data_IF_073067712809
#
_entry.id   IF_073067712809
#
_cell.length_a   1.000
_cell.length_b   1.000
_cell.length_c   1.000
_cell.angle_alpha   90.00
_cell.angle_beta   90.00
_cell.angle_gamma   90.00
#
_symmetry.space_group_name_H-M   'P 1'
#
loop_
_entity.id
_entity.type
_entity.pdbx_description
1 polymer ?
#
# COMPACT_ATOMS: atom_id res chain seq x y z
N UNK A 1 -24.32 18.50 8.83
CA UNK A 1 -23.19 19.78 8.29
C UNK A 1 -22.26 18.46 7.54
N UNK A 2 -21.83 18.59 6.44
CA UNK A 2 -20.97 17.34 5.69
C UNK A 2 -19.61 17.85 6.49
N UNK A 3 -18.98 17.00 6.76
CA UNK A 3 -17.46 16.93 6.93
C UNK A 3 -16.62 17.66 6.07
N UNK A 4 -15.57 18.43 6.45
CA UNK A 4 -14.71 19.22 5.32
C UNK A 4 -13.36 18.47 6.00
N UNK A 5 -12.74 17.79 5.06
CA UNK A 5 -10.86 17.14 5.08
C UNK A 5 -10.60 18.13 5.26
N UNK A 6 -9.57 18.35 6.59
CA UNK A 6 -8.45 18.82 6.92
C UNK A 6 -7.20 18.56 5.61
N UNK A 7 -6.55 20.43 5.57
CA UNK A 7 -5.75 20.00 3.97
C UNK A 7 -4.56 21.20 4.48
N UNK A 8 -3.57 20.91 4.52
CA UNK A 8 -2.55 20.94 5.40
C UNK A 8 -1.28 21.13 4.38
N UNK A 9 -0.18 22.04 3.93
CA UNK A 9 1.15 21.36 3.57
C UNK A 9 2.41 21.16 4.90
N UNK A 10 2.88 20.07 4.71
CA UNK A 10 3.86 19.80 5.79
C UNK A 10 5.04 20.86 5.86
N UNK A 11 5.65 20.57 6.97
CA UNK A 11 6.76 21.57 7.22
C UNK A 11 7.96 21.79 6.30
N UNK A 12 8.15 20.73 5.49
CA UNK A 12 8.97 21.20 4.38
C UNK A 12 8.32 22.39 2.87
N UNK A 13 7.25 22.51 3.20
CA UNK A 13 6.51 23.40 1.91
C UNK A 13 6.19 23.26 0.68
N UNK A 14 6.81 21.41 0.89
CA UNK A 14 6.51 20.87 -0.67
C UNK A 14 5.59 19.72 -0.73
N UNK A 15 4.91 19.08 0.40
CA UNK A 15 4.27 18.32 0.46
C UNK A 15 2.92 18.95 1.34
N UNK A 16 1.75 18.24 0.32
CA UNK A 16 0.62 18.82 0.66
C UNK A 16 -0.16 17.57 1.81
N UNK A 17 -0.78 17.65 2.94
CA UNK A 17 -1.45 17.17 3.68
C UNK A 17 -3.08 16.94 3.48
N UNK A 18 -3.72 15.71 3.30
CA UNK A 18 -5.03 15.48 3.23
C UNK A 18 -5.33 15.07 4.13
N UNK A 19 -6.36 15.23 5.43
CA UNK A 19 -6.93 13.75 5.91
C UNK A 19 -8.65 13.82 6.34
N UNK A 20 -9.36 13.02 5.60
CA UNK A 20 -10.82 12.75 6.07
C UNK A 20 -10.61 11.58 6.78
N UNK A 21 -10.80 11.45 7.48
CA UNK A 21 -11.39 10.12 9.03
C UNK A 21 -10.04 9.11 8.86
N UNK A 22 -10.29 8.13 8.05
CA UNK A 22 -8.79 7.26 8.55
C UNK A 22 -8.25 7.47 6.79
N UNK A 23 -8.90 8.31 5.97
CA UNK A 23 -7.93 8.52 5.31
C UNK A 23 -6.80 9.77 5.12
N UNK A 24 -5.68 9.36 4.67
CA UNK A 24 -4.55 10.32 4.96
C UNK A 24 -3.40 10.28 4.17
N UNK A 25 -2.91 11.36 3.18
CA UNK A 25 -2.96 11.57 2.58
C UNK A 25 -1.57 12.28 2.04
N UNK A 26 -0.08 11.96 1.71
CA UNK A 26 0.85 12.78 1.35
C UNK A 26 0.79 12.97 -0.18
N UNK A 27 0.84 13.71 -0.20
CA UNK A 27 1.03 14.30 -1.98
C UNK A 27 2.20 15.34 -2.22
N UNK A 28 3.27 14.96 -3.14
CA UNK A 28 3.95 15.70 -3.75
C UNK A 28 3.68 15.59 -5.44
N UNK A 29 4.22 16.97 -6.18
CA UNK A 29 4.73 16.92 -7.40
C UNK A 29 5.41 18.01 -7.88
N UNK A 30 5.72 17.27 -9.05
CA UNK A 30 7.31 17.85 -9.76
C UNK A 30 7.12 18.60 -11.22
N UNK A 31 6.67 20.05 -11.68
CA UNK A 31 6.53 20.48 -12.71
C UNK A 31 6.87 21.99 -12.88
N UNK A 32 5.89 22.72 -13.75
CA UNK A 32 5.78 24.18 -13.66
C UNK A 32 5.03 24.31 -12.67
N UNK A 33 5.48 25.67 -12.41
CA UNK A 33 4.56 26.50 -10.93
C UNK A 33 2.47 26.25 -11.37
N UNK A 34 2.41 26.93 -12.41
CA UNK A 34 0.74 26.32 -12.97
C UNK A 34 0.63 25.29 -13.18
N UNK A 35 1.49 24.40 -13.50
CA UNK A 35 0.64 22.82 -13.41
C UNK A 35 0.61 22.15 -11.69
N UNK A 36 1.34 22.38 -11.26
CA UNK A 36 1.75 22.14 -9.75
C UNK A 36 0.50 23.17 -8.74
N UNK A 37 -0.05 24.54 -8.99
CA UNK A 37 -1.15 25.31 -8.70
C UNK A 37 -2.05 24.29 -9.02
N UNK A 38 -2.74 23.89 -10.57
CA UNK A 38 -3.94 23.37 -10.87
C UNK A 38 -3.93 22.17 -10.30
N UNK A 39 -2.50 21.11 -10.31
CA UNK A 39 -3.08 19.69 -9.69
C UNK A 39 -2.91 19.79 -8.58
N UNK A 40 -2.66 20.68 -7.46
CA UNK A 40 -3.19 20.53 -5.95
C UNK A 40 -4.20 20.85 -5.76
N UNK A 41 -4.91 22.32 -6.47
CA UNK A 41 -6.13 22.60 -6.42
C UNK A 41 -7.23 21.13 -6.87
N UNK A 42 -6.73 20.44 -8.19
CA UNK A 42 -7.35 19.17 -8.01
C UNK A 42 -7.56 18.17 -7.41
N UNK A 43 -6.42 17.86 -6.67
CA UNK A 43 -6.40 16.82 -5.43
C UNK A 43 -7.31 17.05 -4.46
N UNK A 44 -7.02 18.14 -4.15
CA UNK A 44 -8.10 18.72 -2.87
C UNK A 44 -9.65 18.95 -3.13
N UNK A 45 -9.73 19.60 -4.40
CA UNK A 45 -11.22 19.20 -5.14
C UNK A 45 -12.21 17.81 -5.71
N UNK A 46 -10.98 16.86 -5.33
CA UNK A 46 -11.28 15.17 -5.53
C UNK A 46 -11.86 14.57 -4.57
N UNK A 47 -10.73 15.33 -3.56
CA UNK A 47 -10.68 14.67 -2.10
C UNK A 47 -11.74 14.86 -1.13
N UNK A 48 -12.21 16.46 -1.66
CA UNK A 48 -13.53 17.02 -0.44
C UNK A 48 -14.72 15.93 -1.01
N UNK A 49 -15.20 15.15 0.08
CA UNK A 49 -16.63 14.38 -0.05
C UNK A 49 -16.47 13.07 -0.49
N UNK A 50 -15.61 12.39 -1.10
CA UNK A 50 -14.84 11.56 -1.57
C UNK A 50 -15.05 10.23 -0.45
N UNK A 51 -14.71 10.78 0.98
CA UNK A 51 -14.71 9.53 2.25
C UNK A 51 -16.59 8.78 2.35
N UNK A 52 -17.47 10.46 2.34
CA UNK A 52 -18.86 10.27 2.12
C UNK A 52 -19.29 9.24 0.79
N UNK A 53 -18.37 9.92 -0.49
CA UNK A 53 -18.74 8.60 -1.63
C UNK A 53 -18.94 7.03 -1.08
N UNK A 54 -17.17 7.19 -0.19
CA UNK A 54 -16.75 5.44 -0.03
C UNK A 54 -17.73 5.10 1.29
N UNK A 55 -18.47 5.46 2.26
CA UNK A 55 -19.33 5.41 3.36
C UNK A 55 -20.26 5.01 2.72
N UNK A 56 -21.25 5.26 1.69
CA UNK A 56 -22.18 5.49 0.87
C UNK A 56 -22.35 3.92 0.25
N UNK A 57 -21.04 2.94 -0.04
CA UNK A 57 -21.08 1.76 -0.47
C UNK A 57 -20.39 0.97 0.56
N UNK A 58 -20.39 1.39 1.95
CA UNK A 58 -19.40 0.69 2.54
C UNK A 58 -20.26 -0.91 3.56
N UNK A 59 -21.42 -1.29 2.74
CA UNK A 59 -21.73 -2.30 3.43
C UNK A 59 -21.30 -3.47 2.05
N UNK A 60 -21.43 -3.02 0.75
CA UNK A 60 -21.08 -3.65 -0.03
C UNK A 60 -19.57 -3.92 -0.23
N UNK A 61 -18.97 -2.66 0.16
CA UNK A 61 -17.55 -2.93 0.35
C UNK A 61 -16.84 -4.35 1.32
N UNK A 62 -17.38 -4.02 2.46
CA UNK A 62 -17.19 -5.11 3.43
C UNK A 62 -17.81 -6.87 3.08
N UNK A 63 -17.89 -6.88 1.53
CA UNK A 63 -18.58 -7.78 1.48
C UNK A 63 -17.29 -8.81 0.77
N UNK A 64 -17.58 -9.93 0.86
CA UNK A 64 -16.98 -10.92 -0.35
C UNK A 64 -16.71 -10.72 -1.45
N UNK A 65 -15.81 -10.46 -1.91
CA UNK A 65 -15.65 -9.77 -3.65
C UNK A 65 -16.01 -11.27 -4.26
N UNK A 66 -16.74 -11.29 -5.29
CA UNK A 66 -17.48 -12.21 -6.22
C UNK A 66 -16.12 -11.99 -7.49
N UNK A 67 -15.77 -12.96 -8.03
CA UNK A 67 -14.98 -12.65 -9.23
C UNK A 67 -15.53 -12.40 -10.66
N UNK A 68 -16.77 -11.86 -10.47
CA UNK A 68 -17.55 -12.17 -11.79
C UNK A 68 -18.33 -11.19 -11.70
N UNK A 69 -18.85 -10.69 -10.61
CA UNK A 69 -19.93 -9.55 -10.16
C UNK A 69 -19.66 -8.79 -9.46
N UNK A 70 -19.52 -7.14 -9.91
CA UNK A 70 -19.36 -6.23 -9.29
C UNK A 70 -20.69 -5.53 -8.95
N UNK A 71 -21.51 -5.30 -7.99
CA UNK A 71 -22.78 -4.50 -7.62
C UNK A 71 -22.04 -3.17 -7.28
N UNK A 72 -20.90 -2.47 -7.26
CA UNK A 72 -20.33 -1.23 -6.62
C UNK A 72 -20.40 -0.24 -7.77
N UNK A 73 -20.79 1.57 -7.58
CA UNK A 73 -21.20 2.07 -9.21
C UNK A 73 -20.12 3.15 -8.74
N UNK A 74 -19.66 3.69 -7.48
CA UNK A 74 -18.45 4.75 -7.40
C UNK A 74 -17.38 3.78 -8.26
N UNK A 75 -16.70 4.88 -8.57
CA UNK A 75 -15.54 4.51 -9.73
C UNK A 75 -14.44 4.27 -8.96
N UNK A 76 -14.51 4.63 -7.39
CA UNK A 76 -13.22 4.24 -6.33
C UNK A 76 -13.58 2.58 -5.89
N UNK A 77 -15.25 2.11 -5.86
CA UNK A 77 -15.14 1.53 -5.54
C UNK A 77 -15.03 0.40 -6.70
N UNK A 78 -15.64 0.52 -7.80
CA UNK A 78 -15.52 -0.37 -9.04
C UNK A 78 -13.84 -0.98 -8.94
N UNK A 79 -13.11 0.48 -8.77
CA UNK A 79 -11.83 0.01 -8.73
C UNK A 79 -11.00 -0.93 -7.60
N UNK A 80 -11.28 -0.57 -6.65
CA UNK A 80 -11.27 -1.46 -5.22
C UNK A 80 -11.94 -2.99 -5.83
N UNK A 81 -13.12 -3.13 -6.13
CA UNK A 81 -13.49 -4.57 -6.57
C UNK A 81 -12.71 -5.19 -7.50
N UNK A 82 -12.22 -4.28 -8.47
CA UNK A 82 -11.63 -4.79 -10.00
C UNK A 82 -10.12 -5.61 -9.68
N UNK A 83 -9.47 -4.90 -8.37
CA UNK A 83 -8.18 -4.67 -7.68
C UNK A 83 -8.11 -6.37 -7.39
N UNK A 84 -9.67 -6.63 -6.45
CA UNK A 84 -9.73 -7.91 -5.48
C UNK A 84 -9.82 -8.74 -6.27
N UNK A 85 -10.78 -8.44 -7.69
CA UNK A 85 -11.75 -10.23 -8.17
C UNK A 85 -10.65 -10.90 -8.45
N UNK A 86 -9.82 -10.69 -9.00
CA UNK A 86 -8.82 -11.95 -9.35
C UNK A 86 -8.42 -12.97 -8.12
N UNK A 87 -8.75 -13.07 -6.98
CA UNK A 87 -7.61 -13.29 -5.82
C UNK A 87 -9.16 -13.65 -5.03
N UNK A 88 -10.64 -13.24 -5.78
CA UNK A 88 -11.91 -13.91 -4.75
C UNK A 88 -12.30 -15.38 -5.21
N UNK A 89 -11.73 -15.76 -6.33
CA UNK A 89 -12.11 -17.63 -6.70
C UNK A 89 -11.18 -18.24 -5.66
N UNK A 90 -10.07 -18.04 -4.98
CA UNK A 90 -9.13 -18.97 -4.19
C UNK A 90 -9.33 -18.48 -2.86
N UNK A 91 -9.08 -17.34 -2.28
CA UNK A 91 -9.28 -16.61 -1.28
C UNK A 91 -10.55 -15.64 -0.82
N UNK A 92 -10.73 -15.56 0.20
CA UNK A 92 -11.72 -14.53 1.01
C UNK A 92 -10.50 -13.24 0.91
N UNK A 93 -11.63 -11.89 0.16
CA UNK A 93 -11.25 -10.85 0.13
C UNK A 93 -12.05 -10.18 -0.05
N UNK A 94 -11.71 -8.47 0.46
CA UNK A 94 -13.05 -7.81 0.66
C UNK A 94 -12.18 -6.54 -0.70
N UNK A 95 -13.44 -5.54 -0.94
CA UNK A 95 -13.16 -4.73 -2.04
C UNK A 95 -11.98 -3.85 -0.62
N UNK A 96 -12.80 -3.87 0.40
CA UNK A 96 -11.48 -3.17 1.66
C UNK A 96 -10.34 -3.11 1.51
N UNK A 97 -9.59 -4.11 1.28
CA UNK A 97 -8.13 -4.58 0.77
C UNK A 97 -7.56 -3.96 -0.08
N UNK A 98 -8.43 -3.05 -1.03
CA UNK A 98 -7.84 -2.51 -1.96
C UNK A 98 -8.03 -0.67 -1.99
N UNK A 99 -8.56 -0.26 -0.61
CA UNK A 99 -8.99 0.88 -0.27
C UNK A 99 -8.03 1.79 -0.31
N UNK A 100 -6.82 1.89 0.03
CA UNK A 100 -5.72 3.07 0.38
C UNK A 100 -5.25 3.65 -1.19
N UNK A 101 -4.85 2.18 -1.94
CA UNK A 101 -4.26 2.07 -3.15
C UNK A 101 -5.35 2.64 -3.78
N UNK A 102 -6.23 2.42 -4.04
CA UNK A 102 -7.59 2.87 -5.08
C UNK A 102 -8.20 4.41 -4.60
N UNK A 103 -7.75 4.80 -3.26
CA UNK A 103 -7.93 6.26 -2.99
C UNK A 103 -6.99 7.67 -3.79
N UNK A 104 -5.68 6.35 -3.36
CA UNK A 104 -4.62 7.32 -3.48
C UNK A 104 -4.36 7.43 -5.28
N UNK A 105 -4.72 6.02 -5.98
CA UNK A 105 -5.10 6.72 -7.19
C UNK A 105 -5.87 7.38 -8.39
N UNK A 106 -6.76 7.27 -7.38
CA UNK A 106 -8.05 8.59 -7.69
C UNK A 106 -7.58 9.85 -7.79
N UNK A 107 -6.92 10.38 -6.72
CA UNK A 107 -6.88 11.99 -6.82
C UNK A 107 -5.19 11.90 -7.71
N UNK A 108 -3.94 11.06 -7.60
CA UNK A 108 -3.35 11.01 -8.31
C UNK A 108 -3.64 11.45 -9.99
N UNK A 109 -4.79 10.68 -10.81
CA UNK A 109 -6.00 10.69 -11.52
C UNK A 109 -6.02 11.76 -11.67
N UNK A 110 -6.65 12.33 -10.73
CA UNK A 110 -7.66 13.86 -10.56
C UNK A 110 -6.21 15.21 -11.01
N UNK A 111 -5.25 14.87 -10.09
CA UNK A 111 -3.88 15.54 -10.53
C UNK A 111 -3.53 16.10 -12.26
N UNK A 112 -3.64 14.19 -12.94
CA UNK A 112 -3.03 14.47 -13.76
C UNK A 112 -3.70 14.73 -15.15
N UNK A 113 -4.95 14.89 -14.44
CA UNK A 113 -5.99 15.64 -15.43
C UNK A 113 -6.16 16.79 -16.09
N UNK A 114 -5.57 17.84 -15.01
CA UNK A 114 -5.59 18.77 -14.80
C UNK A 114 -4.16 19.69 -14.87
N UNK A 115 -3.07 18.53 -15.03
CA UNK A 115 -1.79 19.58 -15.25
C UNK A 115 -0.84 18.10 -15.53
N UNK A 116 0.23 18.78 -16.46
CA UNK A 116 1.34 18.13 -17.04
C UNK A 116 2.89 18.23 -16.18
N UNK A 117 2.68 17.05 -15.49
CA UNK A 117 3.73 16.92 -14.29
C UNK A 117 4.84 15.98 -14.48
N UNK A 118 5.83 16.46 -14.15
CA UNK A 118 7.05 15.65 -14.43
C UNK A 118 7.07 13.59 -13.57
N UNK A 119 7.08 14.47 -12.76
CA UNK A 119 6.67 13.23 -11.54
C UNK A 119 5.88 13.73 -10.31
N UNK A 120 4.75 12.56 -9.20
CA UNK A 120 4.07 13.52 -9.07
C UNK A 120 3.48 11.60 -7.50
N UNK A 121 3.22 11.58 -6.98
CA UNK A 121 3.48 10.67 -5.98
C UNK A 121 2.22 11.59 -5.01
N UNK A 122 1.09 10.16 -4.67
CA UNK A 122 0.02 10.25 -3.59
C UNK A 122 0.13 8.75 -2.77
N UNK A 123 0.70 9.52 -1.62
CA UNK A 123 1.22 8.33 -0.58
C UNK A 123 -0.48 8.25 0.47
N UNK A 124 -1.06 7.02 0.88
CA UNK A 124 -1.71 7.08 1.51
C UNK A 124 -1.61 5.60 2.57
N UNK A 125 -0.94 6.08 3.78
CA UNK A 125 -0.25 4.75 5.06
C UNK A 125 0.61 3.87 4.24
N UNK A 126 1.55 4.48 3.22
CA UNK A 126 2.06 3.02 3.05
C UNK A 126 1.58 2.25 1.12
N UNK A 127 0.90 2.81 0.85
CA UNK A 127 0.31 2.47 -0.14
C UNK A 127 0.52 3.82 -1.55
N UNK A 128 1.18 3.63 -2.56
CA UNK A 128 2.00 4.88 -3.18
C UNK A 128 1.53 4.58 -4.65
N UNK A 129 0.81 5.54 -5.12
CA UNK A 129 0.37 5.81 -6.80
C UNK A 129 1.28 6.45 -6.91
N UNK A 130 1.92 6.29 -7.99
CA UNK A 130 2.85 7.68 -8.78
C UNK A 130 2.85 7.54 -10.12
N UNK A 131 3.20 8.44 -10.86
CA UNK A 131 3.29 8.64 -11.98
C UNK A 131 5.15 9.80 -12.15
N UNK A 132 5.62 8.66 -13.39
CA UNK A 132 7.13 9.42 -14.40
C UNK A 132 6.67 9.40 -15.31
N UNK A 133 6.80 10.97 -15.76
CA UNK A 133 7.90 10.94 -17.17
C UNK A 133 9.12 10.45 -17.41
N UNK A 134 9.18 10.44 -18.77
CA UNK A 134 10.11 10.28 -19.02
C UNK A 134 11.97 10.60 -18.45
N UNK A 135 12.67 9.60 -18.14
CA UNK A 135 14.24 10.31 -17.31
C UNK A 135 13.70 10.35 -15.88
N UNK A 136 12.56 10.23 -15.04
CA UNK A 136 12.24 10.65 -13.92
C UNK A 136 12.28 9.12 -13.37
N UNK A 137 12.59 8.74 -12.34
CA UNK A 137 12.72 7.53 -11.04
C UNK A 137 11.93 8.30 -9.80
N UNK A 138 11.90 7.04 -9.42
CA UNK A 138 11.55 6.77 -7.70
C UNK A 138 11.75 5.98 -6.92
N UNK A 139 12.46 6.46 -5.85
CA UNK A 139 13.13 5.93 -4.82
C UNK A 139 12.50 4.77 -3.80
N UNK A 140 11.71 3.66 -3.48
CA UNK A 140 11.37 3.04 -3.04
C UNK A 140 11.80 2.38 -1.74
N UNK A 141 11.46 3.21 -0.16
CA UNK A 141 12.16 2.34 0.87
C UNK A 141 10.96 0.85 1.38
N UNK A 142 12.08 -0.03 1.46
CA UNK A 142 11.82 -1.14 1.73
C UNK A 142 12.23 -0.93 3.81
N UNK A 143 11.16 -0.89 4.23
CA UNK A 143 11.10 -0.68 5.91
C UNK A 143 11.71 -2.18 6.35
N UNK A 144 12.70 -2.53 7.00
CA UNK A 144 13.07 -3.39 7.18
C UNK A 144 12.50 -3.48 9.33
N UNK A 145 12.01 -2.49 9.80
CA UNK A 145 11.26 -2.20 10.97
C UNK A 145 10.59 -1.04 11.08
N UNK A 146 9.49 -0.22 11.41
CA UNK A 146 9.29 0.75 11.77
C UNK A 146 10.00 1.35 13.07
N UNK A 147 10.34 0.69 14.37
CA UNK A 147 11.21 1.15 15.25
C UNK A 147 12.28 0.84 15.49
N UNK A 148 13.24 0.53 14.33
CA UNK A 148 14.22 0.44 14.84
C UNK A 148 15.49 1.38 13.50
N UNK A 149 16.16 2.56 13.65
CA UNK A 149 17.38 2.42 12.64
C UNK A 149 18.08 1.48 12.08
N UNK A 150 17.94 0.66 11.46
CA UNK A 150 17.64 -0.75 10.86
C UNK A 150 18.41 -0.32 9.17
N UNK A 151 19.06 -0.70 8.69
CA UNK A 151 19.30 -0.42 6.93
C UNK A 151 18.15 -0.45 6.00
N UNK A 152 17.59 0.60 5.70
CA UNK A 152 16.44 0.74 4.57
C UNK A 152 17.39 -0.07 3.94
N UNK A 153 16.26 -1.11 2.99
CA UNK A 153 16.95 -1.52 1.87
C UNK A 153 16.26 -0.14 0.72
N UNK A 154 16.43 -0.40 -0.48
CA UNK A 154 16.16 0.56 -1.30
C UNK A 154 15.90 0.04 -2.64
N UNK A 155 14.30 0.06 -3.20
CA UNK A 155 14.51 -0.45 -5.00
C UNK A 155 14.54 1.01 -5.50
N UNK A 156 14.31 0.99 -7.00
CA UNK A 156 14.48 2.40 -8.07
C UNK A 156 13.37 1.55 -8.75
N UNK A 157 11.86 2.71 -9.28
CA UNK A 157 11.19 2.18 -10.09
C UNK A 157 11.11 3.57 -10.80
N UNK A 158 12.09 3.25 -12.46
CA UNK A 158 12.22 4.31 -13.59
C UNK A 158 10.70 4.19 -14.44
N UNK A 159 10.49 5.34 -15.13
CA UNK A 159 9.91 5.62 -16.30
C UNK A 159 9.76 4.75 -17.09
N UNK A 160 10.42 3.77 -17.62
CA UNK A 160 10.38 2.71 -17.98
C UNK A 160 10.01 1.42 -17.72
N UNK A 161 9.70 1.25 -16.45
CA UNK A 161 9.16 0.49 -15.78
C UNK A 161 7.58 0.54 -15.65
N UNK A 162 6.81 -0.62 -15.56
CA UNK A 162 5.54 -0.91 -15.73
C UNK A 162 5.03 0.02 -14.45
N UNK A 163 5.40 -0.41 -13.34
CA UNK A 163 4.97 -0.36 -12.06
C UNK A 163 4.68 0.97 -11.86
N UNK A 164 3.18 1.32 -11.22
CA UNK A 164 2.99 2.40 -11.05
C UNK A 164 2.30 2.86 -9.46
N UNK A 165 2.10 1.64 -9.20
CA UNK A 165 1.50 1.47 -7.48
C UNK A 165 2.78 0.62 -6.43
N UNK A 166 2.94 1.04 -5.56
CA UNK A 166 3.46 0.41 -4.67
C UNK A 166 2.53 0.16 -3.05
N UNK A 167 2.53 -0.69 -2.54
CA UNK A 167 1.74 -0.96 -1.06
C UNK A 167 2.49 -1.78 -0.34
N UNK A 168 2.24 -1.60 1.28
CA UNK A 168 2.94 -2.10 1.84
C UNK A 168 1.73 -3.01 3.04
N UNK A 169 1.69 -4.07 3.33
CA UNK A 169 0.93 -4.82 4.16
C UNK A 169 1.64 -5.74 5.26
N UNK A 170 1.02 -6.13 6.36
CA UNK A 170 1.82 -6.56 7.54
C UNK A 170 1.27 -6.55 8.70
N UNK A 171 1.47 -7.75 9.90
CA UNK A 171 0.83 -7.23 10.81
C UNK A 171 1.03 -5.99 12.06
N UNK A 172 1.53 -5.01 11.54
CA UNK A 172 2.19 -3.80 12.23
C UNK A 172 1.41 -2.60 11.52
N UNK A 173 1.22 -3.17 10.80
CA UNK A 173 0.26 -1.87 9.99
C UNK A 173 -1.26 -1.62 10.09
N UNK A 174 -1.63 -0.50 9.83
CA UNK A 174 -3.17 -0.28 9.96
C UNK A 174 -4.24 -1.26 10.05
N UNK A 175 -4.53 -2.27 9.30
CA UNK A 175 -5.03 -3.15 8.77
C UNK A 175 -4.81 -4.57 8.93
N UNK A 176 -5.89 -5.38 9.64
CA UNK A 176 -5.42 -6.55 10.42
C UNK A 176 -5.14 -7.46 9.73
N UNK A 177 -3.70 -8.44 9.82
CA UNK A 177 -3.66 -9.28 8.60
C UNK A 177 -3.97 -11.20 9.05
N UNK A 178 -4.19 -11.98 8.49
CA UNK A 178 -4.16 -13.17 8.48
C UNK A 178 -2.49 -13.73 8.87
N UNK A 179 -2.05 -13.26 7.95
CA UNK A 179 -0.38 -13.58 8.00
C UNK A 179 0.53 -13.33 9.01
N UNK A 180 1.29 -13.89 9.80
CA UNK A 180 2.59 -13.27 10.50
C UNK A 180 3.75 -12.15 9.73
N UNK A 181 3.42 -11.78 8.45
CA UNK A 181 4.72 -11.05 7.86
C UNK A 181 5.04 -9.48 8.43
N UNK A 182 5.90 -9.33 8.72
CA UNK A 182 5.56 -7.97 9.49
C UNK A 182 5.76 -7.09 8.63
N UNK A 183 6.20 -6.83 7.59
CA UNK A 183 5.98 -6.62 5.95
C UNK A 183 6.14 -7.02 4.72
N UNK A 184 5.21 -6.87 3.97
CA UNK A 184 5.40 -6.81 2.57
C UNK A 184 5.41 -5.96 1.87
N UNK A 185 6.27 -5.57 1.36
CA UNK A 185 6.16 -4.47 -0.08
C UNK A 185 6.13 -5.15 -1.64
N UNK A 186 4.59 -4.56 -2.16
CA UNK A 186 4.66 -5.10 -3.91
C UNK A 186 4.27 -3.65 -4.49
N UNK A 187 5.44 -4.06 -5.69
CA UNK A 187 5.20 -3.43 -6.97
C UNK A 187 4.14 -3.67 -7.46
N UNK A 188 3.12 -3.45 -8.53
CA UNK A 188 2.30 -3.48 -9.36
C UNK A 188 2.24 -2.26 -10.43
N UNK A 189 1.04 -2.62 -11.72
CA UNK A 189 1.01 -1.48 -12.17
C UNK A 189 0.15 -0.40 -12.16
N UNK A 190 -0.22 -0.73 -11.36
CA UNK A 190 -1.53 0.34 -10.36
C UNK A 190 -1.59 0.31 -8.40
N UNK A 191 -1.60 1.43 -8.16
CA UNK A 191 -2.02 1.27 -7.01
C UNK A 191 -2.96 0.20 -6.34
N UNK A 192 -4.00 0.53 -6.78
CA UNK A 192 -4.85 -0.72 -5.90
C UNK A 192 -4.69 -1.93 -5.70
N UNK A 193 -3.76 -2.91 -7.17
CA UNK A 193 -3.29 -4.01 -7.73
C UNK A 193 -2.28 -4.26 -6.75
N UNK A 194 -1.72 -3.47 -5.99
CA UNK A 194 -0.80 -4.13 -5.61
C UNK A 194 -0.94 -3.96 -4.22
N UNK A 195 -1.93 -2.86 -3.42
CA UNK A 195 -2.64 -3.09 -2.02
C UNK A 195 -3.05 -3.98 -1.78
N UNK A 196 -3.87 -4.71 -2.94
CA UNK A 196 -4.70 -6.33 -2.90
C UNK A 196 -3.67 -7.04 -2.76
N UNK A 197 -2.66 -7.12 -3.62
CA UNK A 197 -1.84 -8.28 -3.68
C UNK A 197 -0.74 -8.40 -2.68
N UNK A 198 -0.36 -7.23 -1.95
CA UNK A 198 0.55 -7.35 -0.79
C UNK A 198 -0.62 -7.69 0.67
N UNK A 199 -2.25 -7.70 0.63
CA UNK A 199 -2.28 -8.02 1.61
C UNK A 199 -2.97 -9.78 1.33
N UNK A 200 -3.02 -9.80 0.02
CA UNK A 200 -2.71 -11.95 0.09
C UNK A 200 -1.40 -12.06 0.06
N UNK A 201 -0.46 -11.43 -0.54
CA UNK A 201 0.91 -12.76 -0.14
C UNK A 201 1.33 -12.34 1.43
N UNK A 202 1.04 -10.82 1.80
CA UNK A 202 1.20 -10.68 3.64
C UNK A 202 0.34 -12.17 4.51
N UNK A 203 -0.67 -12.62 4.13
CA UNK A 203 -1.67 -13.88 4.64
C UNK A 203 -0.87 -15.16 4.29
N UNK A 204 -0.32 -14.95 3.01
CA UNK A 204 0.28 -16.38 2.61
C UNK A 204 1.53 -16.29 3.53
N UNK A 205 2.43 -15.58 3.84
CA UNK A 205 3.41 -15.67 4.82
C UNK A 205 2.74 -15.88 6.34
N UNK A 206 2.99 -17.24 6.46
CA UNK A 206 1.96 -18.02 7.66
C UNK A 206 2.60 -19.68 8.25
N UNK A 207 2.31 -19.88 9.52
CA UNK A 207 2.70 -20.90 10.63
C UNK A 207 1.37 -21.36 10.74
N UNK A 208 0.09 -22.17 10.38
CA UNK A 208 -0.93 -22.53 10.51
C UNK A 208 -0.94 -23.24 11.96
N UNK A 209 -1.52 -22.44 13.32
CA UNK A 209 -1.45 -23.88 14.32
C UNK A 209 -0.27 -23.92 15.06
N UNK A 210 0.56 -22.83 14.97
CA UNK A 210 2.06 -23.22 15.04
C UNK A 210 1.58 -21.92 17.11
N UNK A 211 2.15 -22.78 17.64
CA UNK A 211 1.51 -22.48 19.43
C UNK A 211 2.57 -20.79 19.97
N UNK A 212 3.31 -20.48 18.75
CA UNK A 212 4.31 -18.94 19.46
C UNK A 212 3.14 -17.46 18.36
N UNK A 213 1.82 -17.95 17.94
CA UNK A 213 1.33 -17.48 17.11
C UNK A 213 0.03 -16.86 17.96
N UNK A 214 -0.15 -16.45 18.06
CA UNK A 214 -1.73 -15.86 18.95
C UNK A 214 -2.33 -15.21 18.16
N UNK A 215 -3.90 -15.46 17.99
CA UNK A 215 -4.74 -15.30 16.83
C UNK A 215 -6.27 -15.04 17.96
N UNK A 216 -7.40 -14.24 17.47
CA UNK A 216 -8.19 -14.12 17.63
C UNK A 216 -9.17 -13.77 16.59
N UNK A 217 -10.07 -13.89 16.82
CA UNK A 217 -11.18 -13.18 15.32
C UNK A 217 -11.18 -11.51 15.71
N UNK A 218 -11.13 -11.34 14.25
CA UNK A 218 -11.23 -9.53 13.89
C UNK A 218 -12.43 -8.82 14.70
N UNK A 219 -13.28 -9.38 14.82
CA UNK A 219 -14.34 -8.62 15.19
C UNK A 219 -14.64 -8.78 16.58
N UNK A 220 -13.89 -9.37 17.33
CA UNK A 220 -13.21 -9.06 18.32
C UNK A 220 -12.48 -7.97 19.44
N UNK A 221 -11.33 -7.38 17.61
CA UNK A 221 -10.99 -6.14 18.03
C UNK A 221 -11.53 -4.95 17.75
N UNK A 222 -12.28 -5.19 16.22
CA UNK A 222 -12.76 -4.44 16.10
C UNK A 222 -14.19 -4.73 15.59
N UNK A 223 -15.78 -4.49 15.82
CA UNK A 223 -16.72 -5.10 15.83
C UNK A 223 -17.49 -5.04 14.29
N UNK A 224 -16.84 -4.09 13.63
CA UNK A 224 -17.34 -3.84 12.51
C UNK A 224 -15.92 -4.33 11.30
N UNK A 225 -15.45 -5.02 11.30
CA UNK A 225 -14.24 -5.52 10.44
C UNK A 225 -15.04 -6.18 8.97
N UNK A 226 -14.39 -6.05 8.09
CA UNK A 226 -15.10 -6.42 6.83
C UNK A 226 -14.26 -7.74 7.07
N UNK A 227 -13.12 -8.85 7.77
CA UNK A 227 -12.89 -9.93 8.47
C UNK A 227 -13.88 -10.85 9.14
N UNK A 228 -14.64 -10.24 9.64
CA UNK A 228 -15.75 -10.75 10.84
C UNK A 228 -15.09 -11.49 11.87
N UNK A 229 -15.77 -12.87 11.70
CA UNK A 229 -15.02 -13.88 12.60
C UNK A 229 -13.79 -14.48 12.53
N UNK A 230 -13.01 -14.57 10.56
CA UNK A 230 -11.46 -14.46 10.49
C UNK A 230 -10.31 -14.32 11.92
N UNK A 231 -9.61 -15.16 11.91
CA UNK A 231 -8.30 -15.69 12.72
C UNK A 231 -7.13 -14.37 12.66
N UNK A 232 -7.12 -13.26 13.30
CA UNK A 232 -6.38 -12.52 12.36
C UNK A 232 -4.94 -12.60 13.39
N UNK A 233 -3.95 -11.98 13.42
CA UNK A 233 -2.96 -12.19 13.81
C UNK A 233 -2.53 -10.88 15.27
N UNK A 234 -2.51 -11.56 16.16
CA UNK A 234 -2.35 -10.27 17.46
C UNK A 234 -0.83 -10.33 18.24
N UNK A 235 -0.60 -11.30 18.24
CA UNK A 235 0.96 -11.78 18.48
C UNK A 235 1.88 -12.79 17.97
N UNK A 236 3.00 -12.39 17.89
CA UNK A 236 4.37 -13.71 17.35
C UNK A 236 4.76 -13.80 18.13
N UNK A 237 5.08 -15.10 18.81
CA UNK A 237 6.20 -15.18 19.74
C UNK A 237 7.70 -15.27 18.77
N UNK A 238 8.54 -15.92 19.27
CA UNK A 238 9.95 -16.43 19.19
C UNK A 238 9.70 -17.30 18.22
N UNK A 239 10.29 -17.04 17.31
CA UNK A 239 10.21 -18.64 15.90
C UNK A 239 11.55 -18.72 16.04
N UNK A 240 12.11 -20.17 15.15
CA UNK A 240 13.34 -20.57 14.72
C UNK A 240 13.59 -19.98 13.55
N UNK A 241 15.01 -19.93 13.38
CA UNK A 241 15.25 -19.62 12.08
C UNK A 241 14.75 -20.71 10.38
N UNK A 242 14.40 -21.94 11.00
CA UNK A 242 13.98 -22.46 9.75
C UNK A 242 12.02 -22.52 9.51
N UNK A 243 11.45 -21.81 10.62
CA UNK A 243 10.52 -21.45 10.67
C UNK A 243 9.81 -20.52 10.29
N UNK A 244 10.73 -19.22 10.29
CA UNK A 244 10.89 -18.13 9.70
C UNK A 244 11.02 -18.54 8.51
N UNK A 245 12.03 -19.37 7.35
CA UNK A 245 12.25 -19.62 6.64
C UNK A 245 11.16 -20.26 5.53
N UNK A 246 10.50 -21.41 6.54
CA UNK A 246 9.26 -22.13 5.71
C UNK A 246 8.04 -20.99 5.77
N UNK A 247 7.53 -20.06 6.68
CA UNK A 247 6.87 -19.05 6.45
C UNK A 247 7.36 -17.96 5.41
N UNK A 248 8.35 -17.40 5.17
CA UNK A 248 8.85 -16.51 3.76
C UNK A 248 8.82 -17.53 2.87
N UNK A 249 8.98 -18.46 3.17
CA UNK A 249 8.97 -19.22 1.40
C UNK A 249 7.46 -19.18 1.01
N UNK A 250 6.77 -19.86 1.92
CA UNK A 250 5.26 -20.15 1.65
C UNK A 250 4.50 -18.45 1.05
N UNK A 251 4.95 -17.39 1.53
CA UNK A 251 4.92 -16.16 0.74
C UNK A 251 5.51 -16.11 -0.45
N UNK A 252 6.67 -16.29 -0.64
CA UNK A 252 7.43 -16.03 -1.53
C UNK A 252 6.79 -16.84 -3.24
N UNK A 253 6.17 -18.20 -2.86
CA UNK A 253 5.58 -19.07 -3.95
C UNK A 253 4.36 -18.07 -4.17
N UNK A 254 3.72 -17.59 -3.21
CA UNK A 254 2.62 -16.58 -3.13
C UNK A 254 2.89 -15.98 -4.44
N UNK A 255 3.64 -15.08 -4.09
CA UNK A 255 4.28 -14.13 -4.68
C UNK A 255 4.38 -14.44 -6.24
N UNK A 256 5.78 -15.70 -6.70
CA UNK A 256 5.80 -16.28 -7.89
C UNK A 256 5.19 -16.28 -8.79
N UNK A 257 3.82 -16.44 -8.47
CA UNK A 257 2.39 -17.36 -8.74
C UNK A 257 1.89 -15.99 -8.99
N UNK A 258 1.56 -14.81 -8.14
CA UNK A 258 1.07 -13.77 -8.72
C UNK A 258 2.13 -12.92 -9.60
N UNK A 259 3.16 -12.92 -10.14
CA UNK A 259 3.88 -12.32 -10.65
C UNK A 259 3.72 -13.05 -12.23
N UNK A 260 3.86 -14.72 -12.24
CA UNK A 260 3.40 -15.43 -13.21
C UNK A 260 2.13 -15.25 -13.70
N UNK A 261 0.87 -14.63 -12.99
CA UNK A 261 -0.29 -14.10 -13.42
C UNK A 261 -0.18 -12.86 -14.00
N UNK A 262 0.77 -12.12 -13.78
CA UNK A 262 1.03 -10.71 -14.61
C UNK A 262 0.34 -9.95 -13.32
N UNK A 263 0.09 -10.10 -11.98
CA UNK A 263 -0.50 -9.20 -11.01
C UNK A 263 -0.22 -8.48 -10.45
N UNK A 264 1.52 -8.79 -10.23
CA UNK A 264 2.79 -7.72 -9.68
C UNK A 264 3.78 -7.87 -10.65
N UNK A 265 4.85 -6.79 -10.41
CA UNK A 265 5.83 -6.66 -11.38
C UNK A 265 7.09 -7.50 -9.94
N UNK A 266 6.61 -7.21 -8.57
CA UNK A 266 7.88 -7.44 -7.93
C UNK A 266 7.18 -7.49 -6.37
N UNK A 267 8.21 -8.45 -5.09
CA UNK A 267 7.45 -8.07 -4.18
C UNK A 267 9.12 -8.07 -3.39
N UNK A 268 8.97 -7.95 -2.10
CA UNK A 268 9.75 -7.81 -0.74
C UNK A 268 9.19 -8.09 0.23
N UNK A 269 9.63 -9.41 1.18
CA UNK A 269 8.89 -9.54 2.20
C UNK A 269 9.34 -9.75 3.29
N UNK A 270 9.22 -9.13 4.42
CA UNK A 270 10.47 -9.64 5.66
C UNK A 270 9.13 -10.47 7.02
N UNK A 271 10.30 -11.17 7.72
CA UNK A 271 9.41 -11.35 8.75
C UNK A 271 11.12 -11.57 10.06
N UNK A 272 10.69 -11.14 10.81
CA UNK A 272 11.61 -11.40 12.23
C UNK A 272 13.16 -10.96 12.09
N UNK A 273 12.82 -9.95 11.03
CA UNK A 273 14.68 -9.55 10.69
C UNK A 273 15.32 -9.94 9.36
N UNK A 274 14.63 -11.48 8.70
CA UNK A 274 14.95 -12.33 7.53
C UNK A 274 14.15 -11.37 6.53
N UNK A 275 14.67 -10.86 5.40
CA UNK A 275 13.81 -10.13 4.26
C UNK A 275 14.39 -11.50 2.53
N UNK A 276 13.15 -11.95 2.37
CA UNK A 276 13.03 -12.26 0.78
C UNK A 276 12.69 -11.14 -0.08
N UNK A 277 13.56 -11.50 -1.21
CA UNK A 277 12.66 -10.55 -2.31
C UNK A 277 12.39 -11.33 -3.60
N UNK A 278 11.84 -10.39 -4.73
CA UNK A 278 11.54 -11.48 -5.60
C UNK A 278 11.11 -10.04 -6.71
N UNK A 279 12.28 -10.25 -8.26
CA UNK A 279 11.86 -9.26 -9.39
C UNK A 279 12.13 -8.15 -9.11
N UNK A 280 12.71 -7.96 -7.67
CA UNK A 280 12.62 -6.29 -7.30
C UNK A 280 14.62 -5.98 -7.94
N UNK A 281 14.40 -5.22 -8.74
CA UNK A 281 16.25 -4.32 -9.21
C UNK A 281 16.89 -4.01 -7.65
N UNK A 282 17.63 -4.66 -7.79
CA UNK A 282 18.95 -5.04 -6.59
C UNK A 282 19.82 -3.74 -6.77
N UNK A 283 20.78 -2.57 -5.96
CA UNK A 283 20.68 -2.40 -4.47
C UNK A 283 21.75 -1.19 -4.26
N UNK A 284 21.73 -0.59 -3.49
CA UNK A 284 22.72 0.54 -3.08
C UNK A 284 22.22 0.87 -1.73
N UNK A 285 23.80 0.17 -0.65
CA UNK A 285 23.66 0.08 0.49
C UNK A 285 24.28 1.54 0.79
N UNK A 286 23.40 2.33 1.33
CA UNK A 286 24.10 3.97 1.30
C UNK A 286 24.60 3.96 3.06
N UNK A 287 25.21 3.34 3.63
CA UNK A 287 26.01 3.55 4.99
C UNK A 287 25.56 4.63 5.24
N UNK A 288 24.98 5.01 6.34
CA UNK A 288 24.78 6.80 6.78
C UNK A 288 25.96 6.84 7.30
N UNK A 289 26.44 7.87 6.57
CA UNK A 289 27.56 8.49 6.65
C UNK A 289 27.35 10.15 7.20
N UNK A 290 27.34 10.72 8.28
CA UNK A 290 26.57 11.91 8.65
C UNK A 290 26.72 12.60 7.20
N UNK A 291 25.43 13.73 7.45
CA UNK A 291 25.36 14.35 6.24
C UNK A 291 26.59 15.55 6.35
N UNK A 292 27.31 15.75 5.51
CA UNK A 292 27.46 17.44 5.00
C UNK A 292 26.30 17.80 4.49
N UNK A 293 26.04 18.73 3.31
CA UNK A 293 24.58 19.29 3.61
C UNK A 293 24.33 19.12 1.97
N UNK A 294 24.01 17.71 1.43
CA UNK A 294 22.89 17.94 0.05
C UNK A 294 22.33 16.57 -0.12
N UNK A 295 20.62 16.81 -0.27
CA UNK A 295 20.23 15.96 -0.13
C UNK A 295 20.03 14.61 -0.59
N UNK A 296 19.17 13.85 0.55
CA UNK A 296 18.37 12.96 0.22
C UNK A 296 16.80 12.89 1.06
N UNK A 297 16.05 12.43 -0.13
CA UNK A 297 14.62 12.42 0.38
C UNK A 297 13.95 11.11 0.80
N UNK A 298 13.43 11.26 2.06
CA UNK A 298 13.00 10.33 2.38
C UNK A 298 11.26 10.30 2.94
N UNK A 299 10.21 9.26 2.25
CA UNK A 299 9.09 9.45 2.27
C UNK A 299 8.57 8.65 3.41
N UNK A 300 9.14 8.57 4.36
CA UNK A 300 8.47 8.02 5.53
C UNK A 300 8.70 8.74 6.73
N UNK A 301 7.46 9.34 7.15
CA UNK A 301 7.30 9.93 8.86
C UNK A 301 6.78 11.62 8.00
N UNK A 302 5.50 11.98 7.82
CA UNK A 302 5.00 12.50 8.99
C UNK A 302 3.37 12.21 8.76
#
# INVERSE_FOLDING_TARGET
MKRLPQIGWLADGRRLHLQDGPIDLIVEARGGESDLRAAYQAAVRRFTGLLDELCDELALLRQAADPAKCLLEGPVARRMHAAVAPFATDHFITPMAAVAGSVAEEILGAMLREASLERAYVNNGGDIALHLADGEQFTVGLTDRPDSLGLMRTTIVDAGDPSRGIATSGRHGRSFSLGIADAVTVLARTAAQADAAATIIANAVDLPGHRAIARCPAQELQPDSDLGARLVTRGVGPLKEFEIACALEAGLDKAEALFAAGLIDGAALHLHGETRVMALKSFGAKLRQAPSPRHVESAVHA
#
